data_IF_150769848575
#
_entry.id   IF_150769848575
#
_cell.length_a   1.000
_cell.length_b   1.000
_cell.length_c   1.000
_cell.angle_alpha   90.00
_cell.angle_beta   90.00
_cell.angle_gamma   90.00
#
_symmetry.space_group_name_H-M   'P 1'
#
loop_
_entity.id
_entity.type
_entity.pdbx_description
1 polymer ?
#
# COMPACT_ATOMS: atom_id res chain seq x y z
N UNK A 1 -6.64 -1.15 -40.71
CA UNK A 1 -6.85 -1.01 -39.68
C UNK A 1 -6.61 -2.01 -38.52
N UNK A 2 -5.89 -1.39 -37.75
CA UNK A 2 -5.83 -2.04 -36.53
C UNK A 2 -3.97 -1.73 -35.63
N UNK A 3 -3.96 -1.48 -34.29
CA UNK A 3 -4.79 -1.46 -33.37
C UNK A 3 -4.27 -0.47 -32.50
N UNK A 4 -4.85 0.19 -31.05
CA UNK A 4 -4.61 1.39 -30.36
C UNK A 4 -3.38 0.82 -29.50
N UNK A 5 -2.39 1.97 -30.07
CA UNK A 5 -1.10 1.45 -29.01
C UNK A 5 -1.62 2.76 -28.00
N UNK A 6 -2.13 2.12 -27.02
CA UNK A 6 -2.62 3.52 -26.35
C UNK A 6 -2.75 3.02 -24.92
N UNK A 7 -1.69 3.98 -24.33
CA UNK A 7 -1.36 4.25 -22.68
C UNK A 7 -0.57 3.32 -21.98
N UNK A 8 -0.45 1.64 -22.32
CA UNK A 8 0.34 0.95 -21.61
C UNK A 8 2.12 1.23 -21.27
N UNK A 9 2.17 1.77 -22.19
CA UNK A 9 3.53 1.67 -22.66
C UNK A 9 4.32 2.90 -22.01
N UNK A 10 4.09 4.00 -20.75
CA UNK A 10 4.96 4.38 -20.05
C UNK A 10 4.86 3.89 -18.54
N UNK A 11 3.60 2.95 -18.25
CA UNK A 11 3.47 2.82 -16.60
C UNK A 11 4.33 1.25 -17.18
N UNK A 12 4.38 0.41 -18.12
CA UNK A 12 5.25 -0.86 -18.20
C UNK A 12 6.57 -0.42 -18.01
N UNK A 13 7.33 0.53 -19.00
CA UNK A 13 8.58 1.13 -18.76
C UNK A 13 8.77 2.13 -17.36
N UNK A 14 8.24 2.53 -16.76
CA UNK A 14 8.48 2.87 -15.28
C UNK A 14 8.83 1.24 -14.40
N UNK A 15 7.92 0.28 -14.89
CA UNK A 15 7.95 -0.58 -13.85
C UNK A 15 9.27 -1.34 -14.34
N UNK A 16 9.64 -1.62 -15.49
CA UNK A 16 10.96 -1.94 -15.73
C UNK A 16 11.87 -1.58 -15.31
N UNK A 17 12.19 -0.34 -14.82
CA UNK A 17 13.21 0.65 -14.66
C UNK A 17 13.49 0.36 -12.99
N UNK A 18 11.93 0.47 -12.19
CA UNK A 18 12.13 -0.54 -10.87
C UNK A 18 12.27 -1.89 -10.67
N UNK A 19 11.93 -2.39 -11.88
CA UNK A 19 12.64 -4.08 -11.45
C UNK A 19 14.28 -4.05 -12.25
N UNK A 20 14.56 -3.57 -12.91
CA UNK A 20 16.21 -3.33 -12.97
C UNK A 20 17.02 -2.64 -12.14
N UNK A 21 16.92 -1.82 -11.20
CA UNK A 21 16.95 -1.11 -10.02
C UNK A 21 16.76 -1.82 -8.96
N UNK A 22 16.01 -2.85 -8.50
CA UNK A 22 15.47 -3.67 -7.66
C UNK A 22 16.81 -4.86 -7.81
N UNK A 23 16.80 -5.72 -9.00
CA UNK A 23 17.77 -6.90 -9.52
C UNK A 23 19.19 -5.71 -9.24
N UNK A 24 19.59 -5.18 -9.46
CA UNK A 24 20.97 -4.54 -9.88
C UNK A 24 21.44 -4.05 -8.31
N UNK A 25 20.76 -3.72 -7.30
CA UNK A 25 20.81 -3.69 -5.48
C UNK A 25 20.33 -4.59 -4.47
N UNK A 26 19.28 -5.46 -4.74
CA UNK A 26 18.80 -5.99 -3.90
C UNK A 26 20.03 -7.03 -3.44
N UNK A 27 20.08 -7.28 -1.53
CA UNK A 27 20.80 -7.76 -1.09
C UNK A 27 19.57 -9.22 -0.76
N UNK A 28 18.63 -9.70 -1.15
CA UNK A 28 17.91 -10.67 -0.99
C UNK A 28 17.65 -11.61 -2.25
N UNK A 29 16.89 -13.00 -1.75
CA UNK A 29 16.49 -13.44 -3.26
C UNK A 29 15.02 -13.02 -3.47
N UNK A 30 15.12 -12.45 -4.89
CA UNK A 30 13.57 -13.03 -5.34
C UNK A 30 13.93 -12.44 -6.82
N UNK A 31 12.69 -13.39 -7.58
CA UNK A 31 12.50 -13.26 -8.69
C UNK A 31 11.00 -12.82 -9.47
N UNK A 32 10.78 -12.20 -9.22
CA UNK A 32 9.46 -11.26 -9.13
C UNK A 32 9.87 -10.10 -10.40
N UNK A 33 9.00 -10.35 -11.43
CA UNK A 33 8.98 -9.59 -12.95
C UNK A 33 8.15 -8.21 -12.12
N UNK A 34 8.60 -7.20 -13.41
CA UNK A 34 8.06 -5.79 -13.06
C UNK A 34 6.49 -6.11 -13.44
N UNK A 35 5.78 -7.05 -13.92
CA UNK A 35 4.57 -7.00 -13.59
C UNK A 35 3.96 -7.18 -12.06
N UNK A 36 4.58 -8.40 -11.47
CA UNK A 36 4.32 -9.22 -10.16
C UNK A 36 4.76 -7.46 -9.31
N UNK A 37 5.53 -6.82 -9.64
CA UNK A 37 6.14 -5.90 -8.45
C UNK A 37 4.75 -4.85 -8.48
N UNK A 38 4.28 -4.25 -9.80
CA UNK A 38 3.44 -3.14 -10.19
C UNK A 38 2.21 -3.89 -9.10
N UNK A 39 1.58 -4.98 -9.47
CA UNK A 39 0.48 -5.67 -8.71
C UNK A 39 0.43 -5.78 -7.08
N UNK A 40 1.61 -5.95 -6.64
CA UNK A 40 2.06 -5.77 -5.31
C UNK A 40 2.08 -4.11 -4.60
N UNK A 41 2.82 -3.71 -5.42
CA UNK A 41 2.76 -1.95 -5.17
C UNK A 41 1.23 -1.58 -4.94
N UNK A 42 0.29 -1.87 -6.45
CA UNK A 42 -1.05 -1.89 -6.48
C UNK A 42 -1.63 -2.33 -5.27
N UNK A 43 -1.87 -3.67 -4.71
CA UNK A 43 -1.95 -4.14 -3.16
C UNK A 43 -1.63 -3.24 -2.19
N UNK A 44 -0.88 -2.64 -1.71
CA UNK A 44 0.41 -2.25 -1.13
C UNK A 44 -0.86 -0.72 -0.88
N UNK A 45 -0.34 -0.30 -1.49
CA UNK A 45 -1.35 0.57 -2.29
C UNK A 45 -2.88 1.59 -1.57
N UNK A 46 -3.42 0.09 -1.97
CA UNK A 46 -5.11 -0.16 -1.49
C UNK A 46 -5.40 -0.26 -0.10
N UNK A 47 -4.26 -1.17 0.73
CA UNK A 47 -4.57 -1.48 1.67
C UNK A 47 -4.18 -0.52 2.95
N UNK A 48 -2.93 0.96 2.40
CA UNK A 48 -2.85 1.62 2.64
C UNK A 48 -3.73 3.17 3.06
N UNK A 49 -4.15 2.79 1.80
CA UNK A 49 -5.39 4.21 1.41
C UNK A 49 -6.80 3.69 2.31
N UNK A 50 -6.89 2.46 2.30
CA UNK A 50 -7.79 2.31 3.22
C UNK A 50 -7.53 2.16 4.88
N UNK A 51 -6.21 2.07 5.63
CA UNK A 51 -5.88 2.62 6.92
C UNK A 51 -5.62 3.62 6.76
N UNK A 52 -5.41 5.04 5.59
CA UNK A 52 -5.32 6.06 6.31
C UNK A 52 -6.66 6.64 5.75
N UNK A 53 -7.87 6.42 5.24
CA UNK A 53 -9.16 6.74 5.86
C UNK A 53 -9.57 6.37 7.48
N UNK A 54 -9.01 5.37 7.31
CA UNK A 54 -9.51 5.13 8.82
C UNK A 54 -8.58 6.10 10.31
N UNK A 55 -7.50 6.13 9.63
CA UNK A 55 -6.40 7.07 10.32
C UNK A 55 -7.37 8.45 10.26
N UNK A 56 -8.24 8.89 9.01
CA UNK A 56 -8.79 10.49 8.93
C UNK A 56 -10.56 10.38 9.92
N UNK A 57 -11.02 9.23 10.31
CA UNK A 57 -12.12 9.14 10.90
C UNK A 57 -11.51 9.08 12.16
N UNK A 58 -10.67 8.58 12.46
CA UNK A 58 -9.92 9.09 14.12
C UNK A 58 -9.67 9.80 14.84
N UNK A 59 -9.00 10.78 14.01
CA UNK A 59 -8.77 12.34 13.61
C UNK A 59 -9.90 13.18 13.71
N UNK A 60 -10.94 13.07 13.02
CA UNK A 60 -12.34 14.04 12.63
C UNK A 60 -12.93 13.68 14.10
N UNK A 61 -12.96 12.41 14.73
CA UNK A 61 -13.55 12.34 16.23
C UNK A 61 -12.97 12.98 17.46
N UNK A 62 -11.95 13.70 16.81
CA UNK A 62 -11.70 15.42 18.07
C UNK A 62 -10.88 14.32 19.36
N UNK A 63 -10.04 13.58 19.11
CA UNK A 63 -9.53 12.65 20.35
C UNK A 63 -8.90 13.43 21.06
N UNK A 64 -8.77 14.97 21.90
CA UNK A 64 -8.35 15.38 22.81
C UNK A 64 -7.73 14.44 24.03
N UNK A 65 -6.19 13.81 23.88
CA UNK A 65 -5.50 13.51 24.53
C UNK A 65 -5.03 11.99 24.35
N UNK A 66 -5.15 11.36 23.47
CA UNK A 66 -4.78 10.18 22.45
C UNK A 66 -3.59 10.65 22.37
N UNK A 67 -2.27 9.64 22.51
CA UNK A 67 -1.28 9.52 21.78
C UNK A 67 -1.26 9.12 20.43
N UNK A 68 0.14 9.12 19.37
CA UNK A 68 -0.11 8.55 18.14
C UNK A 68 -0.53 7.30 18.04
N UNK A 69 0.41 6.34 18.98
CA UNK A 69 0.03 5.34 19.38
C UNK A 69 -1.26 4.50 19.20
N UNK A 70 -2.14 5.38 20.03
CA UNK A 70 -3.28 5.26 20.49
C UNK A 70 -4.17 5.71 19.23
N UNK A 71 -4.10 6.58 18.42
CA UNK A 71 -4.49 6.41 17.59
C UNK A 71 -4.65 5.66 16.44
N UNK A 72 -3.48 5.16 16.09
CA UNK A 72 -2.90 3.83 15.75
C UNK A 72 -3.32 2.32 15.49
N UNK A 73 -3.92 2.51 17.15
CA UNK A 73 -4.36 0.77 17.85
C UNK A 73 -5.61 1.40 17.33
N UNK A 74 -6.60 2.38 17.24
CA UNK A 74 -7.88 2.59 17.05
C UNK A 74 -8.27 2.57 15.52
N UNK A 75 -7.75 3.12 14.82
CA UNK A 75 -7.51 3.01 13.23
C UNK A 75 -7.28 1.39 12.69
N UNK A 76 -6.39 0.93 13.15
CA UNK A 76 -6.14 -0.82 13.63
C UNK A 76 -7.91 -1.55 13.60
N UNK A 77 -8.32 -1.11 15.06
CA UNK A 77 -10.03 -1.77 15.24
C UNK A 77 -10.89 -1.33 13.90
N UNK A 78 -10.65 0.10 13.74
CA UNK A 78 -11.54 0.23 12.40
C UNK A 78 -11.77 0.03 11.49
N UNK A 79 -10.31 -0.64 10.83
CA UNK A 79 -9.53 -0.96 9.42
C UNK A 79 -10.33 -2.57 9.73
N UNK A 80 -9.94 -3.51 11.15
CA UNK A 80 -10.49 -4.88 11.24
C UNK A 80 -12.14 -4.69 11.45
N UNK A 81 -12.85 -3.74 11.77
CA UNK A 81 -14.04 -3.63 11.57
C UNK A 81 -14.72 -3.92 10.21
N UNK A 82 -13.92 -2.76 9.59
CA UNK A 82 -14.82 -2.26 8.01
C UNK A 82 -14.11 -3.76 7.22
N UNK A 83 -13.02 -4.19 7.29
CA UNK A 83 -12.66 -5.73 6.47
C UNK A 83 -13.34 -6.71 7.24
N UNK A 84 -13.89 -6.97 7.96
CA UNK A 84 -14.43 -8.34 8.18
C UNK A 84 -14.72 -9.23 7.16
N UNK A 85 -14.39 -9.30 6.20
CA UNK A 85 -14.61 -10.50 5.18
C UNK A 85 -13.90 -11.82 5.68
N UNK A 86 -12.09 -11.00 6.59
CA UNK A 86 -11.00 -11.62 6.90
C UNK A 86 -10.67 -12.01 8.27
N UNK A 87 -11.39 -10.47 8.90
CA UNK A 87 -10.39 -10.25 9.90
C UNK A 87 -9.24 -10.23 10.23
N UNK A 88 -8.33 -10.01 9.24
CA UNK A 88 -7.03 -10.38 8.96
C UNK A 88 -6.21 -8.23 9.54
N UNK A 89 -5.69 -8.32 10.66
CA UNK A 89 -4.83 -6.89 11.02
C UNK A 89 -4.47 -6.23 9.57
N UNK A 90 -3.98 -5.06 9.73
CA UNK A 90 -3.25 -4.31 8.82
C UNK A 90 -1.74 -4.58 8.55
N UNK A 91 -1.39 -5.48 7.82
CA UNK A 91 -0.40 -6.16 7.29
C UNK A 91 0.73 -5.04 7.42
N UNK A 92 0.57 -3.93 7.06
CA UNK A 92 1.62 -2.81 6.54
C UNK A 92 1.73 -1.78 7.48
N UNK A 93 2.05 -1.83 8.29
CA UNK A 93 2.12 -0.70 9.36
C UNK A 93 3.44 -0.32 9.34
N UNK A 94 4.25 -1.62 8.96
CA UNK A 94 5.63 -0.96 9.12
C UNK A 94 6.11 -0.12 8.14
N UNK A 95 5.37 0.30 6.79
CA UNK A 95 4.99 1.08 6.08
C UNK A 95 4.80 2.67 6.24
N UNK A 96 3.74 2.49 7.37
CA UNK A 96 3.54 3.87 7.48
C UNK A 96 4.07 5.15 8.35
N UNK A 97 5.49 5.10 9.11
CA UNK A 97 6.79 5.88 9.57
C UNK A 97 7.27 5.95 7.77
N UNK A 98 7.08 5.62 6.90
CA UNK A 98 7.82 5.74 5.35
C UNK A 98 6.77 6.82 4.60
N UNK A 99 5.32 6.98 4.68
CA UNK A 99 4.75 7.83 4.52
C UNK A 99 4.30 9.37 5.50
#
# INVERSE_FOLDING_TARGET
MDAAQGNEQPCSTYWMRIHSYLHDHKDFKSDRNHTSLMHRWGDIQRAINKFASCMADVQCRKPSGMTERDKIAEAMKIFRGRDAKDGEPFKFLHYWPLM
#
